data_IF_580078006485
#
_entry.id   IF_580078006485
#
_cell.length_a   1.000
_cell.length_b   1.000
_cell.length_c   1.000
_cell.angle_alpha   90.00
_cell.angle_beta   90.00
_cell.angle_gamma   90.00
#
_symmetry.space_group_name_H-M   'P 1'
#
loop_
_entity.id
_entity.type
_entity.pdbx_description
1 polymer ?
#
# COMPACT_ATOMS: atom_id res chain seq x y z
N UNK A 1 -13.95 -9.15 6.84
CA UNK A 1 -13.30 -8.01 7.15
C UNK A 1 -14.36 -7.30 6.43
N UNK A 2 -14.03 -5.65 6.77
CA UNK A 2 -14.51 -4.36 6.21
C UNK A 2 -13.70 -4.13 5.30
N UNK A 3 -13.93 -3.75 4.00
CA UNK A 3 -13.22 -3.43 2.99
C UNK A 3 -13.15 -1.70 2.66
N UNK A 4 -13.89 -0.75 3.67
CA UNK A 4 -13.82 0.38 3.57
C UNK A 4 -12.97 1.25 3.82
N UNK A 5 -12.33 2.27 2.89
CA UNK A 5 -11.53 3.02 3.52
C UNK A 5 -11.77 4.58 3.68
N UNK A 6 -10.93 5.19 4.73
CA UNK A 6 -11.43 6.34 5.50
C UNK A 6 -10.36 7.05 5.49
N UNK A 7 -10.21 7.99 5.55
CA UNK A 7 -9.81 9.63 6.06
C UNK A 7 -10.41 9.83 7.32
N UNK A 8 -9.03 10.23 7.75
CA UNK A 8 -8.90 11.63 9.58
C UNK A 8 -8.85 12.45 9.21
N UNK A 9 -9.47 13.29 9.84
CA UNK A 9 -9.02 14.43 9.62
C UNK A 9 -8.81 15.10 10.82
N UNK A 10 -7.61 15.18 11.59
CA UNK A 10 -6.98 15.53 12.89
C UNK A 10 -7.65 16.90 13.43
N UNK A 11 -8.05 17.57 12.77
CA UNK A 11 -8.33 19.10 13.03
C UNK A 11 -10.02 18.69 13.85
N UNK A 12 -10.65 18.35 12.90
CA UNK A 12 -11.83 18.40 12.95
C UNK A 12 -12.41 17.02 13.21
N UNK A 13 -11.74 16.26 13.92
CA UNK A 13 -11.69 14.58 14.91
C UNK A 13 -12.83 14.03 13.90
N UNK A 14 -13.14 14.13 12.42
CA UNK A 14 -13.74 13.04 12.02
C UNK A 14 -13.30 12.04 11.17
N UNK A 15 -14.13 11.09 10.44
CA UNK A 15 -13.53 10.44 9.30
C UNK A 15 -14.44 10.62 8.19
N UNK A 16 -13.95 10.70 7.05
CA UNK A 16 -14.63 10.57 5.80
C UNK A 16 -14.50 9.29 5.01
N UNK A 17 -15.38 8.92 4.59
CA UNK A 17 -15.20 7.78 3.41
C UNK A 17 -14.78 8.19 2.16
N UNK A 18 -13.48 7.45 1.67
CA UNK A 18 -12.55 7.12 0.52
C UNK A 18 -13.55 6.60 -0.61
N UNK A 19 -13.10 5.13 -0.37
CA UNK A 19 -13.77 4.08 -1.36
C UNK A 19 -13.69 3.24 -0.76
N UNK A 20 -13.86 1.80 -1.12
CA UNK A 20 -13.97 0.34 -0.74
C UNK A 20 -12.94 0.06 -1.48
N UNK A 21 -11.65 -1.46 -1.35
CA UNK A 21 -11.29 -2.14 -2.10
C UNK A 21 -12.05 -3.32 -2.77
N UNK A 22 -11.90 -3.54 -4.23
CA UNK A 22 -12.45 -4.37 -5.18
C UNK A 22 -12.97 -5.88 -4.25
N UNK A 23 -14.30 -6.51 -4.59
CA UNK A 23 -14.81 -7.60 -4.26
C UNK A 23 -14.01 -8.85 -3.63
N UNK A 24 -12.95 -8.58 -4.52
CA UNK A 24 -12.16 -10.27 -4.77
C UNK A 24 -11.31 -10.05 -4.12
N UNK A 25 -10.86 -8.92 -3.55
CA UNK A 25 -9.57 -8.99 -2.57
C UNK A 25 -9.68 -9.13 -1.52
N UNK A 26 -8.65 -10.09 -0.65
CA UNK A 26 -8.68 -10.29 0.68
C UNK A 26 -7.31 -8.88 1.48
N UNK A 27 -8.07 -8.28 1.87
CA UNK A 27 -7.07 -6.91 2.78
C UNK A 27 -6.31 -7.84 3.73
N UNK A 28 -6.79 -9.07 4.40
CA UNK A 28 -6.10 -9.37 5.78
C UNK A 28 -4.41 -9.63 5.59
N UNK A 29 -3.94 -8.88 6.26
CA UNK A 29 -2.33 -9.25 6.41
C UNK A 29 -1.78 -8.19 5.15
N UNK A 30 -2.29 -7.48 4.40
CA UNK A 30 -1.54 -6.73 3.39
C UNK A 30 -0.99 -5.71 4.38
N UNK A 31 -0.23 -4.73 3.59
CA UNK A 31 0.47 -3.21 3.94
C UNK A 31 -0.26 -2.41 2.95
N UNK A 32 -0.17 -1.18 3.21
CA UNK A 32 -0.54 0.14 2.64
C UNK A 32 0.81 1.19 2.46
N UNK A 33 1.62 1.55 1.73
CA UNK A 33 2.83 2.36 1.61
C UNK A 33 2.35 3.48 1.17
N UNK A 34 2.98 4.96 1.10
CA UNK A 34 2.93 6.52 0.71
C UNK A 34 3.77 6.17 -0.39
N UNK A 35 3.83 6.13 -2.02
CA UNK A 35 4.80 6.35 -2.65
C UNK A 35 5.31 8.07 -2.95
N UNK A 36 6.32 8.19 -2.42
CA UNK A 36 6.75 9.88 -2.35
C UNK A 36 7.01 10.05 -3.94
N UNK A 37 6.09 11.02 -4.26
CA UNK A 37 6.33 12.09 -5.67
C UNK A 37 7.16 13.48 -4.80
N UNK A 38 7.96 13.66 -5.60
CA UNK A 38 9.39 15.00 -5.38
C UNK A 38 8.18 16.05 -6.26
N UNK A 39 7.79 16.02 -7.14
CA UNK A 39 6.97 16.74 -7.73
C UNK A 39 5.76 17.68 -7.39
N UNK A 40 4.96 17.01 -6.04
CA UNK A 40 3.67 16.92 -5.67
C UNK A 40 3.64 18.20 -4.03
N UNK A 41 4.99 18.91 -3.51
CA UNK A 41 5.29 19.31 -2.85
C UNK A 41 4.20 20.40 -2.08
N UNK A 42 2.91 20.88 -3.25
CA UNK A 42 1.92 21.47 -2.95
C UNK A 42 0.56 20.85 -3.06
N UNK A 43 0.54 19.45 -3.84
CA UNK A 43 -0.81 19.12 -3.97
C UNK A 43 -1.58 18.45 -2.84
N UNK A 44 -2.46 18.45 -2.93
CA UNK A 44 -3.78 17.63 -2.35
C UNK A 44 -3.46 16.11 -1.82
N UNK A 45 -2.63 15.80 -3.20
CA UNK A 45 -2.62 14.22 -3.84
C UNK A 45 -1.49 13.52 -3.53
N UNK A 46 -1.96 12.10 -3.09
CA UNK A 46 -0.39 11.42 -2.67
C UNK A 46 -0.60 9.80 -3.78
N UNK A 47 0.01 9.43 -3.70
CA UNK A 47 -0.19 7.91 -4.28
C UNK A 47 0.36 6.61 -3.39
N UNK A 48 -0.75 5.83 -3.00
CA UNK A 48 -0.76 5.09 -2.30
C UNK A 48 -0.49 3.79 -2.93
N UNK A 49 0.23 2.72 -2.44
CA UNK A 49 0.56 1.47 -2.97
C UNK A 49 0.14 0.36 -2.03
N UNK A 50 -0.79 -0.55 -2.24
CA UNK A 50 -1.03 -1.43 -1.40
C UNK A 50 -0.93 -2.95 -1.84
N UNK A 51 -0.34 -3.72 -1.07
CA UNK A 51 0.20 -4.84 -1.58
C UNK A 51 0.11 -6.52 -0.55
N UNK A 52 0.39 -7.49 -0.96
CA UNK A 52 0.57 -9.08 0.06
C UNK A 52 -0.72 -9.14 0.45
N UNK A 53 -0.67 -9.79 1.76
CA UNK A 53 -2.09 -10.19 2.00
C UNK A 53 -2.14 -12.20 1.86
N UNK A 54 -3.04 -12.48 2.34
CA UNK A 54 -3.29 -13.85 2.66
C UNK A 54 -3.87 -14.46 1.09
N UNK A 55 -4.48 -13.26 0.14
CA UNK A 55 -4.69 -13.90 -1.45
C UNK A 55 -4.03 -13.04 -2.11
N UNK A 56 -3.38 -11.81 -1.71
CA UNK A 56 -2.51 -11.65 -2.84
C UNK A 56 -2.88 -10.76 -3.66
N UNK A 57 -2.17 -9.16 -3.90
CA UNK A 57 -3.31 -8.04 -4.40
C UNK A 57 -1.86 -6.94 -4.79
N UNK A 58 -1.76 -5.94 -6.13
CA UNK A 58 -0.41 -5.15 -5.96
C UNK A 58 -1.66 -4.34 -7.02
N UNK A 59 -1.97 -3.15 -5.85
CA UNK A 59 -3.41 -1.82 -5.91
C UNK A 59 -2.59 -0.83 -6.12
N UNK A 60 -2.35 0.17 -6.58
CA UNK A 60 -2.70 2.10 -6.63
C UNK A 60 -3.89 2.75 -6.08
N UNK A 61 -3.65 3.55 -5.68
CA UNK A 61 -4.41 4.59 -5.39
C UNK A 61 -3.98 5.71 -5.86
N UNK A 62 -4.44 7.06 -6.40
CA UNK A 62 -3.81 8.14 -6.28
C UNK A 62 -5.18 9.04 -5.49
N UNK A 63 -4.70 9.26 -4.28
CA UNK A 63 -5.49 9.84 -3.12
C UNK A 63 -5.78 11.20 -3.46
N UNK A 64 -7.12 12.32 -3.90
CA UNK A 64 -7.35 13.60 -3.40
C UNK A 64 -7.76 13.88 -1.97
N UNK A 65 -7.24 14.50 -1.06
CA UNK A 65 -7.88 14.69 0.07
C UNK A 65 -9.55 15.19 -0.25
N UNK A 66 -10.36 14.41 0.13
CA UNK A 66 -11.86 14.59 0.35
C UNK A 66 -12.39 15.69 1.52
N UNK A 67 -11.58 15.92 2.17
CA UNK A 67 -11.45 17.46 3.05
C UNK A 67 -11.14 18.58 1.95
N UNK A 68 -10.45 18.65 1.24
CA UNK A 68 -10.43 19.82 -0.29
C UNK A 68 -11.37 20.44 -0.47
N UNK A 69 -11.44 21.41 -0.49
CA UNK A 69 -13.07 22.10 -1.39
C UNK A 69 -12.67 22.31 -2.90
N UNK A 70 -11.74 21.51 -3.24
CA UNK A 70 -10.78 22.27 -4.29
C UNK A 70 -11.09 21.20 -5.46
N UNK A 71 -12.12 19.82 -4.95
CA UNK A 71 -12.44 18.78 -6.02
C UNK A 71 -13.00 19.57 -7.35
N UNK A 72 -12.33 19.71 -8.54
CA UNK A 72 -13.11 20.02 -9.64
C UNK A 72 -13.40 18.72 -10.36
N UNK A 73 -14.71 18.99 -10.99
CA UNK A 73 -15.03 17.99 -11.75
C UNK A 73 -14.24 16.82 -12.95
N UNK A 74 -13.12 17.51 -13.16
CA UNK A 74 -12.38 17.01 -13.76
C UNK A 74 -11.35 15.72 -13.45
N UNK A 75 -11.72 15.77 -11.78
CA UNK A 75 -10.90 14.48 -10.86
C UNK A 75 -11.76 13.19 -11.19
N UNK A 76 -13.09 13.32 -11.35
CA UNK A 76 -14.02 12.01 -12.14
C UNK A 76 -13.41 11.13 -12.45
N UNK A 77 -12.64 12.00 -13.85
CA UNK A 77 -11.86 11.03 -15.04
C UNK A 77 -11.21 10.18 -14.97
N UNK A 78 -10.04 10.70 -13.93
CA UNK A 78 -8.87 10.38 -13.52
C UNK A 78 -8.54 9.30 -12.72
N UNK A 79 -9.72 8.42 -12.28
CA UNK A 79 -10.12 7.14 -11.02
C UNK A 79 -9.28 7.96 -9.72
N UNK A 80 -9.34 9.01 -9.24
CA UNK A 80 -8.67 9.64 -8.04
C UNK A 80 -10.06 8.89 -6.85
N UNK A 81 -9.13 8.41 -5.84
CA UNK A 81 -9.63 8.17 -4.58
C UNK A 81 -10.43 6.30 -4.84
N UNK A 82 -9.87 5.76 -6.15
CA UNK A 82 -10.14 4.55 -5.61
C UNK A 82 -8.83 3.71 -6.13
N UNK A 83 -8.94 1.99 -6.17
CA UNK A 83 -7.84 1.13 -5.92
C UNK A 83 -8.16 0.53 -7.15
N UNK A 84 -6.99 0.67 -8.09
CA UNK A 84 -6.57 0.24 -9.40
C UNK A 84 -5.26 -0.69 -9.67
N UNK A 85 -5.71 -1.74 -10.45
CA UNK A 85 -4.60 -2.19 -10.76
C UNK A 85 -2.66 -1.69 -10.78
N UNK A 86 -1.88 -2.14 -10.27
CA UNK A 86 -0.45 -1.38 -10.15
C UNK A 86 -0.20 -1.91 -11.64
N UNK A 87 0.07 -1.00 -12.55
CA UNK A 87 0.78 -1.11 -13.64
C UNK A 87 1.67 0.08 -14.63
N UNK A 88 2.85 -1.22 -15.01
CA UNK A 88 4.20 0.19 -14.90
C UNK A 88 3.72 1.26 -16.64
N UNK A 89 4.17 1.26 -17.38
CA UNK A 89 4.41 2.66 -18.54
C UNK A 89 3.81 2.43 -19.58
N UNK A 90 3.48 0.24 -19.74
CA UNK A 90 2.96 -0.06 -21.17
C UNK A 90 1.61 -0.97 -20.74
N UNK A 91 1.23 -0.50 -19.37
CA UNK A 91 0.20 -1.13 -18.80
C UNK A 91 0.11 -2.56 -18.33
N UNK A 92 0.97 -2.76 -18.24
CA UNK A 92 1.55 -3.94 -17.84
C UNK A 92 1.44 -4.38 -16.46
N UNK A 93 1.06 -4.96 -15.76
CA UNK A 93 0.36 -5.36 -14.30
C UNK A 93 1.61 -5.72 -13.51
N UNK A 94 2.48 -4.93 -12.49
CA UNK A 94 3.39 -5.26 -11.72
C UNK A 94 2.79 -6.04 -10.62
N UNK A 95 3.20 -7.19 -10.48
CA UNK A 95 3.27 -8.26 -9.18
C UNK A 95 4.07 -7.86 -8.69
N UNK A 96 3.74 -7.63 -7.11
CA UNK A 96 4.96 -7.75 -5.93
C UNK A 96 4.79 -9.39 -5.26
N UNK A 97 3.79 -9.84 -5.38
CA UNK A 97 4.25 -11.07 -4.92
C UNK A 97 4.72 -12.49 -5.45
N UNK A 98 5.39 -13.00 -5.21
CA UNK A 98 6.47 -14.15 -6.05
C UNK A 98 5.87 -15.39 -5.48
N UNK A 99 5.46 -15.64 -4.52
CA UNK A 99 5.17 -17.37 -4.00
C UNK A 99 3.42 -17.20 -3.21
N UNK A 100 2.63 -18.29 -3.85
CA UNK A 100 1.67 -17.95 -2.79
C UNK A 100 1.50 -18.58 -1.34
N UNK A 101 1.13 -17.14 -0.71
CA UNK A 101 0.62 -17.36 0.93
C UNK A 101 2.01 -17.34 1.81
N UNK A 102 3.06 -16.84 1.50
CA UNK A 102 4.02 -16.20 2.08
C UNK A 102 4.06 -14.60 2.71
N UNK A 103 3.02 -13.65 2.05
CA UNK A 103 3.06 -12.47 2.22
C UNK A 103 2.25 -11.92 3.25
N UNK A 104 1.18 -12.54 3.93
CA UNK A 104 0.49 -12.66 5.03
C UNK A 104 1.06 -12.16 6.29
N UNK A 105 0.77 -10.80 6.83
CA UNK A 105 1.37 -9.87 7.65
C UNK A 105 2.99 -9.17 7.26
N UNK A 106 2.91 -9.34 5.78
CA UNK A 106 3.68 -7.98 5.44
C UNK A 106 4.01 -7.03 5.61
N UNK A 107 5.08 -6.19 6.09
CA UNK A 107 5.50 -5.27 6.57
C UNK A 107 6.54 -4.35 5.61
N UNK A 108 5.92 -2.93 5.20
CA UNK A 108 6.92 -2.65 3.86
C UNK A 108 7.61 -1.34 4.62
N UNK A 109 8.57 -0.61 4.13
CA UNK A 109 8.65 0.22 4.37
C UNK A 109 9.86 1.12 2.96
N UNK A 110 9.22 2.26 2.69
CA UNK A 110 10.43 2.72 1.19
C UNK A 110 11.23 3.45 2.05
N UNK A 111 12.47 3.08 1.56
CA UNK A 111 13.83 3.88 1.77
C UNK A 111 14.72 4.11 0.46
N UNK A 112 15.69 4.47 1.38
CA UNK A 112 17.01 5.61 0.60
C UNK A 112 16.95 7.01 0.03
N UNK A 113 17.79 7.75 0.00
CA UNK A 113 17.67 9.28 -0.20
C UNK A 113 16.62 9.74 -1.61
N UNK A 114 16.15 8.82 -2.53
CA UNK A 114 15.79 8.82 -3.89
C UNK A 114 14.04 8.24 -3.89
N UNK A 115 13.89 7.66 -2.70
CA UNK A 115 12.80 6.85 -2.22
C UNK A 115 12.12 5.38 -3.14
N UNK A 116 13.39 4.82 -4.08
CA UNK A 116 12.63 4.13 -5.56
C UNK A 116 13.05 2.76 -4.59
N UNK A 117 13.44 2.37 -3.55
CA UNK A 117 13.45 0.81 -2.48
C UNK A 117 12.90 0.94 -1.69
N UNK A 118 11.74 -0.57 -2.14
CA UNK A 118 10.67 -0.88 -0.88
C UNK A 118 11.26 -1.89 -0.81
N UNK A 119 11.16 -1.77 0.89
CA UNK A 119 11.83 -2.81 1.78
C UNK A 119 11.07 -3.61 2.06
N UNK A 120 10.50 -5.00 2.05
CA UNK A 120 9.56 -6.04 2.25
C UNK A 120 9.98 -6.90 3.26
N UNK A 121 9.44 -6.87 4.10
CA UNK A 121 9.49 -8.04 5.32
C UNK A 121 8.08 -8.93 5.85
N UNK A 122 8.43 -10.18 6.04
CA UNK A 122 7.35 -11.10 5.52
C UNK A 122 7.52 -12.46 6.34
N UNK A 123 6.99 -13.23 6.74
CA UNK A 123 6.94 -14.48 7.87
C UNK A 123 7.79 -15.44 6.63
N UNK A 124 9.01 -16.35 7.60
CA UNK A 124 8.89 -16.52 8.77
C UNK A 124 9.58 -15.46 8.87
N UNK A 125 10.90 -14.85 8.22
CA UNK A 125 12.04 -14.33 8.71
C UNK A 125 12.86 -13.48 7.28
N UNK A 126 11.86 -13.59 6.49
CA UNK A 126 12.17 -13.15 5.05
C UNK A 126 12.49 -11.84 4.83
N UNK A 127 13.30 -11.36 3.92
CA UNK A 127 13.21 -9.50 3.45
C UNK A 127 13.44 -9.91 2.03
N UNK A 128 12.45 -8.88 1.20
CA UNK A 128 12.62 -8.86 0.05
C UNK A 128 13.01 -7.15 -0.29
N UNK A 129 13.68 -6.85 -1.25
CA UNK A 129 14.46 -5.30 -1.89
C UNK A 129 13.32 -5.53 -3.37
N UNK A 130 13.08 -4.46 -3.15
CA UNK A 130 12.28 -4.25 -4.88
C UNK A 130 12.36 -2.57 -5.23
N UNK A 131 12.85 -2.53 -6.60
CA UNK A 131 13.13 -1.60 -7.07
C UNK A 131 11.81 -0.93 -7.84
N UNK A 132 10.96 0.16 -7.42
CA UNK A 132 10.28 1.14 -7.71
C UNK A 132 10.19 1.72 -9.08
N UNK A 133 11.53 1.95 -9.24
CA UNK A 133 11.61 2.28 -10.86
C UNK A 133 11.95 1.40 -11.91
N UNK A 134 11.87 0.20 -11.45
CA UNK A 134 12.81 -0.90 -12.89
C UNK A 134 11.76 -2.10 -12.70
N UNK A 135 10.62 -1.76 -11.43
CA UNK A 135 9.84 -3.30 -11.11
C UNK A 135 10.72 -4.46 -10.97
N UNK A 136 11.42 -4.60 -10.38
CA UNK A 136 12.29 -5.77 -10.46
C UNK A 136 12.45 -6.00 -8.66
N UNK A 137 12.79 -6.88 -8.66
CA UNK A 137 13.81 -7.57 -7.14
C UNK A 137 15.22 -7.61 -7.52
N UNK A 138 15.50 -6.52 -6.33
CA UNK A 138 16.81 -6.63 -6.25
C UNK A 138 17.81 -8.02 -5.44
N UNK A 139 16.91 -7.98 -4.32
CA UNK A 139 17.55 -9.28 -3.35
C UNK A 139 16.41 -10.09 -2.86
N UNK A 140 16.24 -11.04 -2.16
CA UNK A 140 15.86 -11.71 -1.44
C UNK A 140 16.70 -12.43 -0.25
N UNK A 141 16.65 -12.35 1.18
CA UNK A 141 17.33 -12.79 2.20
C UNK A 141 16.42 -13.34 3.13
N UNK A 142 16.97 -14.42 4.04
CA UNK A 142 16.36 -14.55 5.30
C UNK A 142 17.04 -13.65 6.25
N UNK A 143 16.23 -12.62 7.14
CA UNK A 143 17.48 -12.10 8.04
C UNK A 143 17.74 -12.71 9.03
N UNK A 144 18.67 -12.18 9.40
CA UNK A 144 19.81 -13.09 10.94
C UNK A 144 18.91 -12.69 12.10
N UNK A 145 17.85 -13.14 12.30
CA UNK A 145 16.92 -13.03 13.40
C UNK A 145 16.61 -14.46 13.92
N UNK A 146 16.57 -14.89 15.03
CA UNK A 146 16.18 -16.31 15.97
C UNK A 146 14.91 -16.23 15.93
N UNK A 147 14.10 -15.76 15.73
CA UNK A 147 12.33 -15.70 15.42
C UNK A 147 11.57 -15.18 14.64
N UNK A 148 10.49 -15.79 14.07
CA UNK A 148 9.69 -15.30 13.35
C UNK A 148 9.33 -13.76 13.11
N UNK A 149 8.84 -13.19 12.13
CA UNK A 149 7.98 -12.12 12.06
C UNK A 149 6.38 -12.52 12.53
N UNK A 150 6.18 -12.22 13.34
CA UNK A 150 4.78 -12.05 13.98
C UNK A 150 3.81 -11.25 13.20
N UNK A 151 2.68 -12.15 12.36
CA UNK A 151 1.44 -11.37 12.11
C UNK A 151 1.04 -10.64 13.37
N UNK A 152 1.10 -9.40 12.85
CA UNK A 152 0.48 -8.61 13.56
C UNK A 152 -1.17 -8.91 14.01
N UNK A 153 -1.61 -9.56 15.09
CA UNK A 153 -3.12 -9.83 15.89
C UNK A 153 -3.39 -8.73 16.45
N UNK A 154 -4.77 -8.48 16.50
CA UNK A 154 -5.53 -7.40 17.01
C UNK A 154 -5.60 -7.81 18.47
N UNK A 155 -4.63 -6.99 19.76
CA UNK A 155 -5.14 -7.33 20.41
C UNK A 155 -5.88 -6.37 20.79
N UNK A 156 -7.03 -7.02 20.50
CA UNK A 156 -8.61 -6.34 21.67
C UNK A 156 -7.83 -6.66 22.96
N UNK A 157 -7.22 -5.32 23.44
CA UNK A 157 -7.80 -5.28 25.14
C UNK A 157 -9.13 -5.03 25.35
N UNK A 158 -9.92 -5.63 25.91
CA UNK A 158 -11.14 -5.68 26.57
C UNK A 158 -10.67 -4.85 27.66
N UNK A 159 -11.39 -3.30 27.69
CA UNK A 159 -11.72 -2.49 28.90
C UNK A 159 -12.57 -2.66 29.86
#
# INVERSE_FOLDING_TARGET
FKRACYSYHKLKNEYKFICEYPRHISIRGHCVVKLIDDNNKHSNQITLLSFGGCYEHTLMMKYVSVWSNTLNKSNELNNYNQWVLFTDNHNCTIIIERTTGDYGGVRAVIGRRNNHLLFITYYPNKISVFNLNTFQFIKHDNLPIASCIKLGQEMIKNK
#
